data_IF_834573542587
#
_entry.id   IF_834573542587
#
_cell.length_a   1.000
_cell.length_b   1.000
_cell.length_c   1.000
_cell.angle_alpha   90.00
_cell.angle_beta   90.00
_cell.angle_gamma   90.00
#
_symmetry.space_group_name_H-M   'P 1'
#
loop_
_entity.id
_entity.type
_entity.pdbx_description
1 polymer ?
#
# COMPACT_ATOMS: atom_id res chain seq x y z
N UNK A 1 4.44 -13.86 0.90
CA UNK A 1 5.25 -13.66 1.99
C UNK A 1 7.03 -13.47 1.40
N UNK A 2 7.44 -14.27 0.70
CA UNK A 2 9.07 -14.58 0.63
C UNK A 2 9.31 -12.95 0.31
N UNK A 3 8.53 -12.53 -0.82
CA UNK A 3 8.78 -11.14 -1.48
C UNK A 3 8.63 -10.30 -1.00
N UNK A 4 7.63 -10.02 0.17
CA UNK A 4 7.20 -9.05 0.82
C UNK A 4 8.38 -8.82 1.52
N UNK A 5 9.06 -10.05 2.64
CA UNK A 5 10.03 -9.47 3.45
C UNK A 5 11.15 -9.35 2.81
N UNK A 6 11.39 -9.88 1.95
CA UNK A 6 12.94 -9.30 1.02
C UNK A 6 12.63 -8.27 0.61
N UNK A 7 11.67 -7.22 -0.26
CA UNK A 7 11.65 -6.12 -0.48
C UNK A 7 11.89 -5.16 1.00
N UNK A 8 11.05 -5.39 2.20
CA UNK A 8 11.23 -5.11 3.46
C UNK A 8 12.40 -4.90 3.98
N UNK A 9 12.81 -6.03 4.03
CA UNK A 9 14.79 -6.35 3.93
C UNK A 9 15.88 -5.45 3.64
N UNK A 10 15.42 -5.10 2.33
CA UNK A 10 15.77 -3.96 0.80
C UNK A 10 15.33 -2.63 1.30
N UNK A 11 14.29 -2.45 2.00
CA UNK A 11 13.93 -0.98 2.52
C UNK A 11 14.53 -0.43 3.91
N UNK A 12 15.59 -0.60 3.92
CA UNK A 12 16.15 0.17 4.93
C UNK A 12 15.77 0.09 6.70
N UNK A 13 15.09 -1.03 6.70
CA UNK A 13 14.57 -1.96 8.09
C UNK A 13 15.63 -2.41 8.84
N UNK A 14 15.74 -2.11 9.96
CA UNK A 14 16.31 -2.94 11.08
C UNK A 14 16.28 -4.63 11.21
N UNK A 15 14.61 -4.90 11.04
CA UNK A 15 14.21 -5.98 11.57
C UNK A 15 13.15 -6.44 11.01
N UNK A 16 12.84 -7.94 10.46
CA UNK A 16 11.50 -7.83 10.25
C UNK A 16 11.35 -9.25 10.80
N UNK A 17 10.20 -9.27 10.87
CA UNK A 17 9.73 -10.23 12.01
C UNK A 17 8.51 -11.27 11.62
N UNK A 18 8.76 -12.49 11.13
CA UNK A 18 7.79 -13.30 10.44
C UNK A 18 6.37 -14.18 11.45
N UNK A 19 5.21 -13.70 11.27
CA UNK A 19 4.10 -14.69 11.82
C UNK A 19 3.37 -15.16 10.98
N UNK A 20 3.84 -15.59 9.97
CA UNK A 20 2.65 -16.78 9.35
C UNK A 20 2.89 -18.30 9.27
N UNK A 21 2.36 -19.27 8.53
CA UNK A 21 2.39 -20.83 8.76
C UNK A 21 3.82 -21.33 8.63
N UNK A 22 3.74 -22.41 9.30
CA UNK A 22 4.80 -23.14 9.46
C UNK A 22 5.71 -23.12 7.87
N UNK A 23 4.81 -23.77 7.28
CA UNK A 23 5.40 -24.05 6.13
C UNK A 23 5.89 -22.94 5.15
N UNK A 24 5.69 -21.66 5.41
CA UNK A 24 6.10 -20.75 5.30
C UNK A 24 7.44 -20.01 6.06
N UNK A 25 7.83 -20.71 6.89
CA UNK A 25 9.02 -20.23 7.76
C UNK A 25 10.17 -20.73 7.37
N UNK A 26 10.41 -21.60 7.21
CA UNK A 26 11.52 -22.15 6.26
C UNK A 26 12.49 -21.58 4.99
N UNK A 27 10.99 -21.38 4.03
CA UNK A 27 11.11 -20.38 2.40
C UNK A 27 11.69 -18.70 3.47
N UNK A 28 10.93 -18.50 4.08
CA UNK A 28 11.30 -17.15 4.72
C UNK A 28 12.57 -17.09 5.18
N UNK A 29 13.08 -18.13 6.02
CA UNK A 29 14.45 -18.29 6.89
C UNK A 29 15.45 -18.01 5.50
N UNK A 30 15.21 -19.23 4.35
CA UNK A 30 16.24 -19.56 3.44
C UNK A 30 16.64 -18.29 2.83
N UNK A 31 15.50 -17.86 2.43
CA UNK A 31 15.33 -16.14 1.38
C UNK A 31 15.94 -14.93 2.21
N UNK A 32 15.47 -15.40 3.48
CA UNK A 32 16.27 -13.60 4.40
C UNK A 32 16.20 -14.22 5.47
N UNK A 33 17.92 -14.59 5.84
CA UNK A 33 18.16 -15.24 7.32
C UNK A 33 18.35 -14.17 8.22
N UNK A 34 17.68 -12.81 8.40
CA UNK A 34 18.03 -11.64 8.88
C UNK A 34 16.58 -12.04 9.58
N UNK A 35 15.45 -12.58 9.42
CA UNK A 35 14.13 -12.46 9.50
C UNK A 35 14.35 -13.20 10.98
N UNK A 36 13.32 -12.78 11.95
CA UNK A 36 12.85 -13.37 13.17
C UNK A 36 11.34 -13.63 13.30
N UNK A 37 11.44 -15.16 13.47
CA UNK A 37 10.23 -15.56 14.01
C UNK A 37 9.52 -15.14 14.95
N UNK A 38 7.99 -15.21 15.09
CA UNK A 38 7.38 -15.33 16.04
C UNK A 38 6.73 -13.89 16.69
N UNK A 39 6.20 -13.86 17.71
CA UNK A 39 5.42 -12.76 18.42
C UNK A 39 6.79 -11.80 18.90
N UNK A 40 6.54 -10.51 18.99
CA UNK A 40 7.06 -9.51 19.61
C UNK A 40 6.57 -7.90 19.23
N UNK A 41 7.26 -6.95 19.75
CA UNK A 41 6.69 -5.56 19.37
C UNK A 41 7.49 -5.70 17.91
N UNK A 42 6.65 -4.64 17.27
CA UNK A 42 6.57 -4.06 15.69
C UNK A 42 6.51 -2.76 15.83
N UNK A 43 6.83 -2.25 14.72
CA UNK A 43 6.45 -0.40 14.59
C UNK A 43 5.90 -0.58 13.28
N UNK A 44 4.95 -1.49 12.24
CA UNK A 44 4.38 -1.56 11.50
C UNK A 44 4.18 -3.11 11.14
N UNK A 45 3.06 -3.44 10.76
CA UNK A 45 2.46 -4.56 10.07
C UNK A 45 2.21 -4.95 8.81
N UNK A 46 2.42 -6.21 8.17
CA UNK A 46 1.96 -6.53 6.77
C UNK A 46 1.18 -7.29 6.97
N UNK A 47 0.08 -7.49 6.39
CA UNK A 47 -1.33 -8.47 6.11
C UNK A 47 -1.39 -9.15 4.77
N UNK A 48 -1.72 -10.06 4.22
CA UNK A 48 -2.86 -10.23 3.60
C UNK A 48 -1.93 -10.62 2.19
N UNK A 49 -0.57 -10.84 2.09
CA UNK A 49 0.24 -10.53 0.94
C UNK A 49 0.58 -12.75 0.90
N UNK A 50 -0.11 -13.48 -0.35
CA UNK A 50 -0.04 -14.51 -0.37
C UNK A 50 -1.28 -15.82 0.29
N UNK A 51 -2.38 -14.57 1.22
CA UNK A 51 -3.27 -15.21 2.14
C UNK A 51 -4.69 -15.73 0.72
N UNK A 52 -5.01 -16.76 0.89
CA UNK A 52 -6.65 -16.97 0.12
C UNK A 52 -7.52 -15.82 0.08
N UNK A 53 -8.40 -15.36 -0.68
CA UNK A 53 -9.60 -14.84 -0.25
C UNK A 53 -10.62 -15.84 -0.42
N UNK A 54 -11.95 -15.56 0.66
CA UNK A 54 -12.69 -16.07 0.98
C UNK A 54 -12.86 -17.22 1.85
N UNK A 55 -13.39 -18.84 2.10
CA UNK A 55 -13.36 -19.22 3.15
C UNK A 55 -12.60 -20.31 2.54
N UNK A 56 -11.99 -21.13 2.64
CA UNK A 56 -10.58 -22.03 2.65
C UNK A 56 -10.91 -23.27 3.40
N UNK A 57 -11.08 -24.55 3.09
CA UNK A 57 -11.33 -25.79 3.51
C UNK A 57 -10.46 -25.98 4.48
N UNK A 58 -9.52 -25.81 4.20
CA UNK A 58 -7.85 -25.72 4.77
C UNK A 58 -6.97 -25.13 5.35
N UNK A 59 -7.17 -23.87 5.83
CA UNK A 59 -6.10 -23.08 6.75
C UNK A 59 -6.69 -21.65 7.28
N UNK A 60 -8.05 -21.89 8.09
CA UNK A 60 -7.99 -20.58 8.70
C UNK A 60 -7.66 -20.05 9.92
N UNK A 61 -6.46 -21.01 10.16
CA UNK A 61 -4.97 -20.44 11.04
C UNK A 61 -4.93 -19.03 10.87
N UNK A 62 -4.36 -18.75 9.24
CA UNK A 62 -3.85 -17.32 9.56
C UNK A 62 -5.09 -16.25 9.06
N UNK A 63 -5.89 -17.04 8.83
CA UNK A 63 -7.48 -15.96 8.45
C UNK A 63 -7.47 -15.39 9.87
N UNK A 64 -7.68 -16.38 10.64
CA UNK A 64 -8.45 -16.10 11.84
C UNK A 64 -7.40 -15.46 12.87
N UNK A 65 -5.77 -15.24 12.63
CA UNK A 65 -5.05 -14.47 13.05
C UNK A 65 -5.38 -12.87 12.51
N UNK A 66 -5.20 -13.01 11.38
CA UNK A 66 -5.03 -11.54 10.42
C UNK A 66 -6.27 -10.97 11.24
N UNK A 67 -7.68 -11.88 11.17
CA UNK A 67 -9.05 -11.56 11.58
C UNK A 67 -8.79 -10.99 13.22
N UNK A 68 -8.13 -11.44 14.21
CA UNK A 68 -7.75 -11.32 15.54
C UNK A 68 -7.21 -9.81 15.35
N UNK A 69 -6.02 -9.30 14.61
CA UNK A 69 -5.00 -8.39 14.30
C UNK A 69 -6.46 -7.03 14.32
N UNK A 70 -7.00 -7.27 13.04
CA UNK A 70 -7.30 -6.43 12.79
C UNK A 70 -8.88 -5.48 13.51
N UNK A 71 -9.36 -6.40 14.59
CA UNK A 71 -10.52 -6.06 15.68
C UNK A 71 -9.76 -5.44 16.19
N UNK A 72 -8.64 -5.07 16.35
CA UNK A 72 -7.91 -4.01 17.32
C UNK A 72 -7.83 -2.67 16.84
N UNK A 73 -8.32 -2.93 15.07
CA UNK A 73 -8.04 -1.48 14.56
C UNK A 73 -9.97 -1.15 14.17
N UNK A 74 -11.03 -2.07 14.70
CA UNK A 74 -12.15 -1.69 14.55
C UNK A 74 -12.57 -0.41 15.10
N UNK A 75 -13.31 0.67 14.22
CA UNK A 75 -13.51 1.57 14.99
C UNK A 75 -15.21 1.10 15.24
N UNK A 76 -15.51 2.08 16.19
CA UNK A 76 -17.38 1.46 17.18
C UNK A 76 -17.88 2.68 16.37
N UNK A 77 -18.86 2.28 15.62
CA UNK A 77 -19.85 2.85 14.66
C UNK A 77 -21.14 3.90 15.48
N UNK A 78 -20.75 3.96 17.13
CA UNK A 78 -21.88 4.18 18.14
C UNK A 78 -21.29 5.16 18.82
N UNK A 79 -21.86 6.40 19.25
CA UNK A 79 -20.97 7.41 19.94
C UNK A 79 -21.01 7.10 21.44
N UNK A 80 -20.65 5.91 22.09
CA UNK A 80 -20.56 4.62 23.22
C UNK A 80 -19.52 5.89 24.06
N UNK A 81 -19.63 6.45 24.61
CA UNK A 81 -18.55 7.30 25.28
C UNK A 81 -17.97 6.08 26.31
N UNK A 82 -18.00 5.48 27.09
CA UNK A 82 -17.43 3.75 26.88
C UNK A 82 -16.36 3.44 26.02
N UNK A 83 -16.57 3.53 24.73
CA UNK A 83 -15.61 3.03 23.33
C UNK A 83 -14.29 3.25 23.53
N UNK A 84 -13.41 2.98 23.69
CA UNK A 84 -12.22 3.28 23.84
C UNK A 84 -11.47 3.02 22.55
N UNK A 85 -11.84 4.00 21.40
CA UNK A 85 -11.27 4.13 20.05
C UNK A 85 -10.08 4.55 19.93
N UNK A 86 -9.71 5.38 21.03
CA UNK A 86 -7.85 5.81 21.27
C UNK A 86 -7.02 4.74 21.22
N UNK A 87 -7.47 3.47 21.27
CA UNK A 87 -6.68 2.50 21.03
C UNK A 87 -6.28 1.70 19.99
N UNK A 88 -7.21 2.12 19.02
CA UNK A 88 -6.95 1.57 17.35
C UNK A 88 -5.98 2.59 16.98
N UNK A 89 -6.17 3.95 16.97
CA UNK A 89 -5.56 5.42 16.94
C UNK A 89 -4.09 4.97 17.36
N UNK A 90 -3.45 4.28 18.73
CA UNK A 90 -1.93 4.24 19.34
C UNK A 90 -1.64 2.75 18.34
N UNK A 91 -2.75 1.66 17.77
CA UNK A 91 -2.00 0.61 17.19
C UNK A 91 -0.78 1.23 16.12
N UNK A 92 -0.12 0.63 15.67
CA UNK A 92 1.23 0.81 14.75
C UNK A 92 0.33 0.62 13.62
N UNK A 93 1.24 1.40 12.57
CA UNK A 93 0.61 1.12 11.29
C UNK A 93 -0.04 -0.27 10.40
N UNK A 94 -0.56 -0.34 9.77
CA UNK A 94 -1.28 -1.73 9.24
C UNK A 94 -1.09 -1.78 7.97
N UNK A 95 -0.48 -2.38 6.62
CA UNK A 95 -0.94 -2.51 5.71
C UNK A 95 -1.64 -3.79 5.19
N UNK A 96 -2.66 -3.70 4.61
CA UNK A 96 -3.40 -4.52 4.38
C UNK A 96 -3.74 -5.02 2.71
N UNK A 97 -3.47 -5.95 2.38
CA UNK A 97 -3.10 -6.60 1.07
C UNK A 97 -3.89 -8.05 0.54
N UNK A 98 -3.88 -8.36 -0.58
CA UNK A 98 -4.80 -9.04 -1.13
C UNK A 98 -6.21 -9.52 -0.34
N UNK A 99 -5.55 -11.11 0.19
CA UNK A 99 -6.84 -12.29 0.77
C UNK A 99 -7.12 -12.14 2.69
N UNK A 100 -6.22 -10.43 2.95
CA UNK A 100 -6.70 -9.76 4.07
C UNK A 100 -7.85 -8.64 3.62
N UNK A 101 -7.95 -8.07 2.35
CA UNK A 101 -8.84 -6.97 2.28
C UNK A 101 -10.73 -7.49 2.24
N UNK A 102 -11.01 -8.88 2.70
CA UNK A 102 -12.40 -9.14 2.81
C UNK A 102 -12.51 -9.19 3.96
N UNK A 103 -11.29 -9.32 5.56
CA UNK A 103 -11.28 -9.39 6.42
C UNK A 103 -11.05 -7.78 7.08
N UNK A 104 -10.93 -6.54 7.02
CA UNK A 104 -10.61 -5.75 7.44
C UNK A 104 -12.23 -5.12 7.77
N UNK A 105 -12.01 -4.82 9.09
CA UNK A 105 -13.73 -4.18 9.75
C UNK A 105 -14.36 -3.22 8.84
N UNK A 106 -15.29 -2.68 9.34
CA UNK A 106 -16.26 -1.04 8.65
C UNK A 106 -16.10 -0.22 8.55
N UNK A 107 -15.27 -0.04 9.71
CA UNK A 107 -14.64 1.35 9.57
C UNK A 107 -12.80 1.06 10.52
N UNK A 108 -12.29 1.86 10.30
CA UNK A 108 -10.69 1.46 10.79
C UNK A 108 -10.34 3.12 10.50
N UNK A 109 -8.93 3.10 11.19
CA UNK A 109 -7.98 4.75 11.79
C UNK A 109 -7.17 4.62 10.20
N UNK A 110 -6.81 5.81 10.02
CA UNK A 110 -6.27 6.13 8.67
C UNK A 110 -4.77 5.67 8.67
N UNK A 111 -4.02 5.31 9.47
CA UNK A 111 -2.66 4.72 9.50
C UNK A 111 -3.01 3.23 9.10
N UNK A 112 -4.38 2.87 9.13
CA UNK A 112 -4.47 1.82 8.19
C UNK A 112 -4.56 1.90 6.35
N UNK A 113 -3.26 1.05 5.84
CA UNK A 113 -3.37 1.27 4.38
C UNK A 113 -3.95 0.10 4.11
N UNK A 114 -4.76 0.30 3.14
CA UNK A 114 -5.20 -1.16 1.67
C UNK A 114 -4.93 -0.68 0.78
N UNK A 115 -4.37 -1.76 0.05
CA UNK A 115 -3.65 -1.80 -1.33
C UNK A 115 -4.08 -2.20 -2.48
N UNK A 116 -5.44 -2.27 -2.89
CA UNK A 116 -6.37 -3.17 -3.52
C UNK A 116 -5.98 -2.72 -4.96
N UNK A 117 -6.26 -3.99 -6.13
CA UNK A 117 -6.42 -3.53 -7.46
C UNK A 117 -7.29 -3.50 -7.91
N UNK A 118 -8.02 -3.25 -9.26
CA UNK A 118 -9.47 -2.91 -9.79
C UNK A 118 -10.08 -3.71 -9.13
N UNK A 119 -10.26 -4.81 -9.17
CA UNK A 119 -11.16 -5.95 -8.86
C UNK A 119 -11.22 -6.52 -7.39
N UNK A 120 -9.99 -5.91 -6.73
CA UNK A 120 -10.14 -6.12 -4.85
C UNK A 120 -10.92 -5.30 -4.65
N UNK A 121 -10.59 -3.46 -5.37
CA UNK A 121 -11.66 -2.49 -4.56
C UNK A 121 -12.49 -2.69 -4.59
N UNK A 122 -13.25 -3.43 -5.92
CA UNK A 122 -14.66 -3.16 -5.97
C UNK A 122 -15.64 -4.59 -5.50
N UNK A 123 -14.55 -5.57 -5.30
CA UNK A 123 -15.26 -6.44 -4.38
C UNK A 123 -15.54 -6.10 -2.99
N UNK A 124 -13.78 -5.30 -2.49
CA UNK A 124 -14.57 -4.57 -1.18
C UNK A 124 -15.46 -3.83 -1.05
N UNK A 125 -16.04 -2.93 -2.33
CA UNK A 125 -17.07 -1.95 -2.39
C UNK A 125 -18.26 -2.36 -2.04
N UNK A 126 -18.42 -3.57 -3.19
CA UNK A 126 -19.58 -4.48 -3.26
C UNK A 126 -19.84 -5.02 -1.81
N UNK A 127 -19.13 -5.74 -0.87
CA UNK A 127 -18.65 -6.34 0.03
C UNK A 127 -19.75 -4.88 1.27
N UNK A 128 -19.47 -3.53 1.11
CA UNK A 128 -20.12 -2.42 1.77
C UNK A 128 -21.51 -1.58 0.75
N UNK A 129 -21.91 -2.59 -0.17
CA UNK A 129 -23.73 -2.34 -0.65
C UNK A 129 -23.08 -1.33 -1.85
N UNK A 130 -21.98 -1.15 -2.57
CA UNK A 130 -21.93 -0.65 -3.43
C UNK A 130 -21.73 -1.40 -5.13
N UNK A 131 -22.65 -0.79 -5.79
CA UNK A 131 -23.07 -1.28 -6.97
C UNK A 131 -22.16 -1.02 -8.27
N UNK A 132 -20.88 -2.05 -8.01
CA UNK A 132 -19.56 -1.99 -9.09
C UNK A 132 -18.61 -2.78 -9.36
N UNK A 133 -18.13 -2.73 -10.58
CA UNK A 133 -17.46 -4.09 -11.01
C UNK A 133 -15.82 -3.57 -11.02
N UNK A 134 -14.69 -4.14 -11.69
CA UNK A 134 -13.59 -3.71 -11.53
C UNK A 134 -13.51 -3.04 -13.08
N UNK A 135 -14.20 -2.74 -14.15
CA UNK A 135 -14.55 -2.74 -15.12
C UNK A 135 -14.56 -0.76 -14.55
N UNK A 136 -15.59 -0.32 -13.57
CA UNK A 136 -16.16 0.66 -13.62
C UNK A 136 -15.21 1.41 -12.54
N UNK A 137 -14.49 0.79 -11.73
CA UNK A 137 -13.19 1.24 -11.13
C UNK A 137 -12.08 1.69 -11.89
N UNK A 138 -12.12 0.89 -12.83
CA UNK A 138 -10.86 1.35 -14.03
C UNK A 138 -11.28 2.03 -14.75
N UNK A 139 -12.65 2.75 -15.26
CA UNK A 139 -13.11 3.80 -16.08
C UNK A 139 -12.79 5.26 -15.25
N UNK A 140 -12.68 5.08 -13.36
CA UNK A 140 -13.10 6.14 -12.45
C UNK A 140 -12.38 5.82 -11.89
N UNK A 141 -11.17 5.85 -11.77
CA UNK A 141 -10.53 5.10 -10.43
C UNK A 141 -10.17 5.79 -9.14
N UNK A 142 -10.18 7.41 -9.49
CA UNK A 142 -10.44 8.83 -8.48
C UNK A 142 -11.66 8.75 -7.54
N UNK A 143 -12.84 8.09 -7.99
CA UNK A 143 -13.63 8.04 -7.74
C UNK A 143 -14.13 7.31 -6.67
N UNK A 144 -13.28 6.25 -7.10
CA UNK A 144 -13.57 4.51 -6.52
C UNK A 144 -12.86 4.91 -5.28
N UNK A 145 -11.28 5.22 -5.29
CA UNK A 145 -10.57 5.53 -4.18
C UNK A 145 -10.82 5.99 -3.42
N UNK A 146 -11.75 7.32 -3.57
CA UNK A 146 -11.98 8.76 -2.63
C UNK A 146 -13.91 7.88 -1.95
N UNK A 147 -14.23 6.81 -2.62
CA UNK A 147 -15.47 5.89 -1.94
C UNK A 147 -14.79 5.21 -0.89
N UNK A 148 -14.05 4.37 -1.36
CA UNK A 148 -13.58 3.62 -0.43
C UNK A 148 -13.13 4.01 0.87
N UNK A 149 -12.01 5.08 0.69
CA UNK A 149 -12.04 5.74 2.27
C UNK A 149 -13.34 6.12 2.62
N UNK A 150 -14.19 7.08 1.97
CA UNK A 150 -15.04 7.29 2.77
C UNK A 150 -15.89 6.53 3.73
N UNK A 151 -15.67 5.55 3.04
CA UNK A 151 -16.51 4.00 4.07
C UNK A 151 -16.17 3.01 4.66
N UNK A 152 -14.59 3.30 4.75
CA UNK A 152 -13.77 3.12 5.70
C UNK A 152 -12.39 3.25 6.30
N UNK A 153 -12.60 4.79 6.40
CA UNK A 153 -11.46 5.57 7.24
C UNK A 153 -9.71 5.30 6.78
N UNK A 154 -10.02 4.04 6.21
CA UNK A 154 -8.68 3.35 5.40
C UNK A 154 -7.68 4.55 4.34
N UNK A 155 -6.59 4.50 4.82
CA UNK A 155 -5.74 5.10 3.94
C UNK A 155 -5.51 4.08 2.49
N UNK A 156 -6.38 4.50 1.16
CA UNK A 156 -6.59 3.49 0.31
C UNK A 156 -5.07 3.99 -0.51
N UNK A 157 -4.24 2.69 -1.12
CA UNK A 157 -3.30 2.76 -2.37
C UNK A 157 -4.03 1.84 -3.35
N UNK A 158 -4.73 2.57 -4.35
CA UNK A 158 -5.06 1.95 -5.53
C UNK A 158 -4.66 1.66 -6.27
N UNK A 159 -3.75 0.11 -6.77
CA UNK A 159 -2.84 -0.23 -7.88
C UNK A 159 -3.25 -0.21 -8.94
N UNK A 160 -2.81 0.54 -10.03
CA UNK A 160 -2.97 1.12 -11.66
C UNK A 160 -2.26 0.84 -12.56
N UNK A 161 -2.26 1.34 -13.31
CA UNK A 161 -1.37 1.62 -14.47
C UNK A 161 -0.48 3.06 -13.87
N UNK A 162 -1.28 3.95 -13.80
CA UNK A 162 -0.95 5.07 -12.38
C UNK A 162 -1.55 4.44 -11.05
N UNK A 163 -0.84 4.67 -10.17
CA UNK A 163 -1.26 4.48 -8.52
C UNK A 163 -2.10 5.37 -8.08
N UNK A 164 -2.91 5.67 -7.34
CA UNK A 164 -3.84 6.76 -6.61
C UNK A 164 -3.76 6.73 -5.12
N UNK A 165 -3.26 6.97 -4.25
CA UNK A 165 -3.66 7.44 -3.12
C UNK A 165 -4.47 8.32 -2.72
N UNK A 166 -5.29 7.83 -1.88
CA UNK A 166 -6.53 8.76 -0.92
C UNK A 166 -6.34 8.45 0.54
N UNK A 167 -6.24 9.70 1.40
CA UNK A 167 -6.37 9.53 2.82
C UNK A 167 -6.18 10.72 3.41
N UNK A 168 -6.43 10.83 4.84
CA UNK A 168 -6.26 11.86 5.85
C UNK A 168 -4.76 12.90 5.25
N UNK A 169 -4.46 13.62 5.13
CA UNK A 169 -3.54 14.55 5.42
C UNK A 169 -3.13 14.36 6.76
N UNK A 170 -1.69 14.96 6.97
CA UNK A 170 -1.33 15.46 8.63
C UNK A 170 -2.02 16.84 9.32
N UNK A 171 -1.80 16.18 10.50
CA UNK A 171 -2.78 17.78 11.41
C UNK A 171 -2.26 18.82 10.53
N UNK A 172 -0.83 18.99 10.48
CA UNK A 172 -0.27 20.24 10.14
C UNK A 172 -0.68 20.88 8.85
N UNK A 173 -1.15 20.10 8.04
CA UNK A 173 -1.64 20.43 6.98
C UNK A 173 -3.25 20.97 6.74
N UNK A 174 -3.93 20.74 7.39
CA UNK A 174 -5.19 20.72 8.60
C UNK A 174 -5.69 22.56 8.70
N UNK A 175 -4.25 22.79 9.61
CA UNK A 175 -4.36 24.42 10.38
C UNK A 175 -3.33 24.77 9.44
N UNK A 176 -2.36 24.36 8.34
CA UNK A 176 -2.23 25.24 7.45
C UNK A 176 -3.71 25.87 6.06
N UNK A 177 -4.62 25.53 6.01
CA UNK A 177 -5.79 25.26 5.30
C UNK A 177 -6.95 26.35 5.97
N UNK A 178 -6.78 25.80 7.36
CA UNK A 178 -7.92 26.61 7.77
C UNK A 178 -7.47 28.28 8.32
N UNK A 179 -6.20 28.71 8.12
CA UNK A 179 -5.91 29.96 8.06
C UNK A 179 -5.94 31.10 7.06
N UNK A 180 -6.22 29.89 5.79
CA UNK A 180 -6.85 30.36 4.07
C UNK A 180 -7.55 30.92 3.97
N UNK A 181 -8.94 30.66 5.53
CA UNK A 181 -10.26 31.71 5.48
C UNK A 181 -11.38 30.35 4.34
N UNK A 182 -11.39 29.28 4.05
CA UNK A 182 -11.93 28.63 3.38
C UNK A 182 -12.54 27.14 4.17
N UNK A 183 -13.29 27.89 5.36
CA UNK A 183 -13.97 27.05 6.55
C UNK A 183 -15.56 26.85 5.98
N UNK A 184 -15.37 25.61 5.24
CA UNK A 184 -16.17 25.00 5.10
C UNK A 184 -15.71 23.19 5.11
N UNK A 185 -16.72 22.62 6.07
CA UNK A 185 -16.65 21.49 6.71
C UNK A 185 -16.36 20.23 5.86
N UNK A 186 -15.90 20.44 4.92
CA UNK A 186 -15.32 19.40 3.66
C UNK A 186 -14.17 18.65 4.22
N UNK A 187 -14.48 17.52 4.49
CA UNK A 187 -12.97 16.51 5.13
C UNK A 187 -11.91 16.96 4.02
N UNK A 188 -10.87 17.35 4.78
CA UNK A 188 -9.87 17.54 3.77
C UNK A 188 -9.06 16.18 3.49
N UNK A 189 -9.52 16.26 2.38
CA UNK A 189 -8.74 14.36 1.72
C UNK A 189 -7.26 14.78 0.96
N UNK A 190 -6.27 13.75 1.18
CA UNK A 190 -4.87 14.01 0.61
C UNK A 190 -4.97 13.05 -0.52
N UNK A 191 -4.95 13.46 -1.70
CA UNK A 191 -4.93 12.92 -2.92
C UNK A 191 -3.53 12.98 -3.67
N UNK A 192 -3.13 11.92 -3.67
CA UNK A 192 -1.27 12.19 -4.46
C UNK A 192 -1.79 10.57 -5.44
N UNK A 193 -1.10 11.45 -6.73
CA UNK A 193 -1.11 10.62 -7.66
C UNK A 193 0.20 10.13 -8.27
N UNK A 194 0.82 8.79 -8.56
CA UNK A 194 2.21 8.52 -8.84
C UNK A 194 2.02 8.53 -10.03
N UNK A 195 3.47 8.75 -10.60
CA UNK A 195 3.36 8.84 -12.36
C UNK A 195 3.28 7.41 -12.92
N UNK A 196 3.40 7.24 -14.03
CA UNK A 196 3.76 5.69 -14.36
C UNK A 196 4.84 5.65 -14.15
N UNK A 197 4.40 3.92 -13.94
CA UNK A 197 5.95 2.50 -13.75
C UNK A 197 5.59 2.39 -15.04
N UNK A 198 6.83 1.43 -15.38
CA UNK A 198 7.20 0.56 -16.48
C UNK A 198 5.62 -0.58 -17.04
N UNK A 199 4.96 -0.85 -18.28
CA UNK A 199 4.25 -1.44 -18.00
C UNK A 199 4.58 -3.34 -17.51
N UNK A 200 5.97 -3.24 -17.21
CA UNK A 200 6.57 -4.83 -16.84
C UNK A 200 6.33 -5.04 -15.76
N UNK A 201 6.15 -3.85 -14.64
CA UNK A 201 5.75 -4.20 -13.33
C UNK A 201 4.25 -5.19 -13.35
N UNK A 202 3.25 -4.83 -14.02
CA UNK A 202 2.54 -5.66 -13.93
C UNK A 202 2.82 -7.45 -13.97
N UNK A 203 3.41 -7.29 -13.15
CA UNK A 203 4.30 -9.18 -13.27
C UNK A 203 3.43 -9.53 -11.76
N UNK A 204 3.46 -10.95 -11.42
CA UNK A 204 3.13 -11.49 -10.25
C UNK A 204 3.86 -11.41 -9.01
N UNK A 205 3.50 -11.06 -8.05
CA UNK A 205 4.03 -10.76 -6.81
C UNK A 205 5.02 -9.35 -6.59
N UNK A 206 4.57 -8.55 -7.80
CA UNK A 206 4.77 -6.71 -7.73
C UNK A 206 4.22 -6.59 -6.51
N UNK A 207 3.03 -6.92 -6.33
CA UNK A 207 1.82 -6.39 -5.18
C UNK A 207 2.69 -6.56 -3.61
N UNK A 208 3.07 -8.03 -3.26
CA UNK A 208 3.51 -8.37 -2.66
C UNK A 208 5.38 -7.58 -2.08
N UNK A 209 6.09 -6.79 -3.62
CA UNK A 209 7.14 -6.18 -3.12
C UNK A 209 6.37 -4.58 -2.71
N UNK A 210 5.77 -4.42 -2.87
CA UNK A 210 5.12 -2.71 -3.20
C UNK A 210 4.95 -3.02 -1.35
N UNK A 211 3.70 -4.31 -0.91
CA UNK A 211 3.63 -4.70 0.37
C UNK A 211 4.57 -4.04 1.65
N UNK A 212 5.67 -5.03 0.89
CA UNK A 212 7.00 -4.93 1.56
C UNK A 212 7.42 -3.76 1.94
N UNK A 213 7.91 -3.22 1.21
CA UNK A 213 8.45 -1.49 0.86
C UNK A 213 7.22 -0.99 1.80
N UNK A 214 6.22 -0.75 1.85
CA UNK A 214 5.44 0.14 2.40
C UNK A 214 5.06 0.31 3.37
N UNK A 215 5.43 -1.38 4.17
CA UNK A 215 5.42 -2.04 5.58
C UNK A 215 6.76 -1.15 6.00
N UNK A 216 7.78 -1.16 5.48
CA UNK A 216 9.13 -1.04 6.06
C UNK A 216 9.41 0.58 6.17
N UNK A 217 8.48 1.48 5.40
CA UNK A 217 8.40 3.18 5.15
C UNK A 217 7.67 3.41 6.25
N UNK A 218 6.34 2.45 6.76
CA UNK A 218 5.55 3.12 7.74
C UNK A 218 6.24 2.82 9.03
N UNK A 219 7.14 1.50 9.34
CA UNK A 219 7.79 0.95 10.08
C UNK A 219 8.94 2.26 10.61
N UNK A 220 9.29 2.92 9.88
CA UNK A 220 9.88 4.31 9.73
C UNK A 220 10.00 5.49 10.11
N UNK A 221 8.60 5.81 9.98
CA UNK A 221 8.05 7.44 10.09
C UNK A 221 7.79 7.44 11.97
N UNK A 222 8.36 8.78 12.07
CA UNK A 222 8.40 9.68 12.90
C UNK A 222 8.08 10.60 13.59
N UNK A 223 7.56 10.92 11.80
CA UNK A 223 7.60 12.95 11.32
C UNK A 223 5.92 12.98 11.70
N UNK A 224 5.62 14.01 12.71
CA UNK A 224 4.48 13.93 12.85
C UNK A 224 3.30 15.13 11.17
N UNK A 225 4.94 15.88 10.73
CA UNK A 225 3.99 16.15 9.38
C UNK A 225 4.15 14.88 8.51
N UNK A 226 4.31 13.91 8.53
CA UNK A 226 4.27 13.14 7.22
C UNK A 226 2.73 11.88 7.84
N UNK A 227 1.97 12.29 6.75
CA UNK A 227 0.54 11.35 6.56
C UNK A 227 1.07 10.00 6.34
N UNK A 228 0.07 8.66 6.05
CA UNK A 228 0.09 7.35 5.93
C UNK A 228 -0.03 7.81 4.30
N UNK A 229 -0.93 8.89 3.96
CA UNK A 229 -1.12 8.23 2.19
C UNK A 229 0.32 9.09 1.56
N UNK A 230 1.55 10.25 2.01
CA UNK A 230 2.54 10.33 1.96
C UNK A 230 3.72 9.58 1.56
N UNK A 231 3.78 8.73 2.45
CA UNK A 231 4.32 7.17 2.95
C UNK A 231 4.14 6.13 1.62
N UNK A 232 2.73 6.36 1.80
CA UNK A 232 1.84 5.25 0.46
C UNK A 232 2.62 5.69 -0.83
N UNK A 233 2.21 7.08 -1.06
CA UNK A 233 2.94 7.85 -2.14
C UNK A 233 4.04 7.39 -2.57
N UNK A 234 5.05 7.56 -1.40
CA UNK A 234 6.44 7.34 -1.34
C UNK A 234 6.59 5.76 -1.96
N UNK A 235 5.75 5.10 -1.19
CA UNK A 235 6.57 3.71 -1.76
C UNK A 235 5.87 2.99 -2.91
N UNK A 236 4.64 3.85 -3.49
CA UNK A 236 4.66 3.44 -4.99
C UNK A 236 5.49 4.22 -6.30
N UNK A 237 5.96 5.20 -5.26
CA UNK A 237 6.87 6.07 -6.56
C UNK A 237 8.26 5.14 -6.62
N UNK A 238 8.88 4.62 -5.06
CA UNK A 238 10.06 3.93 -5.52
C UNK A 238 10.06 2.62 -5.79
N UNK A 239 8.88 1.90 -5.81
CA UNK A 239 8.33 0.66 -6.38
C UNK A 239 8.66 0.56 -7.99
N UNK A 240 7.74 2.09 -8.45
CA UNK A 240 7.73 2.09 -10.07
C UNK A 240 9.66 2.56 -10.71
N UNK A 241 10.03 3.35 -9.48
CA UNK A 241 11.59 3.68 -9.78
C UNK A 241 12.34 2.44 -9.85
N UNK A 242 12.30 1.54 -8.71
CA UNK A 242 12.95 0.34 -8.88
C UNK A 242 12.49 -0.56 -10.42
N UNK A 243 11.12 -0.77 -11.04
CA UNK A 243 11.03 -1.22 -11.88
C UNK A 243 11.51 -0.75 -12.72
N UNK A 244 11.16 0.68 -13.18
CA UNK A 244 12.49 1.36 -14.09
C UNK A 244 13.61 1.11 -13.83
N UNK A 245 14.77 0.78 -13.32
CA UNK A 245 15.89 0.50 -13.34
C UNK A 245 15.54 -0.89 -13.60
N UNK A 246 14.99 -1.85 -13.10
CA UNK A 246 15.02 -3.26 -13.10
C UNK A 246 14.91 -3.75 -14.73
N UNK A 247 13.79 -3.04 -15.13
CA UNK A 247 13.25 -3.34 -16.69
C UNK A 247 14.21 -2.26 -17.85
N UNK A 248 15.05 -1.20 -17.11
CA UNK A 248 15.89 -0.57 -18.57
C UNK A 248 14.95 0.38 -19.06
N UNK A 249 13.77 1.05 -18.41
CA UNK A 249 12.74 1.80 -19.09
C UNK A 249 13.19 3.18 -18.44
N UNK A 250 12.64 4.02 -19.40
CA UNK A 250 12.64 5.30 -18.47
C UNK A 250 11.81 6.11 -18.60
N UNK A 251 10.68 5.07 -17.60
CA UNK A 251 9.58 5.39 -17.48
C UNK A 251 9.43 5.43 -15.72
N UNK A 252 10.32 6.11 -14.93
CA UNK A 252 10.55 6.51 -13.55
C UNK A 252 9.70 7.26 -13.03
N UNK A 253 8.25 6.70 -12.85
CA UNK A 253 7.51 8.15 -12.02
C UNK A 253 7.08 9.24 -12.85
N UNK A 254 7.80 9.86 -13.06
CA UNK A 254 7.09 11.03 -13.94
C UNK A 254 7.89 11.49 -15.59
N UNK A 255 7.05 10.76 -16.40
CA UNK A 255 7.04 10.40 -17.46
C UNK A 255 6.14 11.66 -18.07
N UNK A 256 6.91 13.19 -18.85
CA UNK A 256 5.76 14.12 -19.31
C UNK A 256 4.73 13.30 -20.17
N UNK A 257 3.78 13.74 -20.83
CA UNK A 257 3.13 13.32 -21.79
C UNK A 257 3.55 13.43 -23.10
N UNK A 258 3.71 12.31 -23.89
CA UNK A 258 4.37 12.77 -25.32
C UNK A 258 3.89 13.58 -25.85
N UNK A 259 3.84 14.80 -26.51
CA UNK A 259 3.17 15.36 -27.45
C UNK A 259 3.06 14.88 -28.85
N UNK A 260 1.89 14.64 -29.15
CA UNK A 260 1.86 13.63 -30.73
C UNK A 260 1.62 14.88 -31.73
N UNK A 261 3.05 14.35 -32.23
CA UNK A 261 3.39 15.35 -33.74
C UNK A 261 4.78 15.74 -33.64
N UNK A 262 5.87 16.07 -32.57
CA UNK A 262 6.93 16.26 -32.76
C UNK A 262 7.95 14.79 -33.71
N UNK A 263 8.11 15.50 -34.70
CA UNK A 263 9.05 14.32 -35.26
C UNK A 263 10.48 14.23 -34.65
N UNK A 264 10.34 14.18 -33.70
CA UNK A 264 11.71 14.45 -32.68
C UNK A 264 12.00 12.72 -32.43
N UNK A 265 12.63 12.46 -32.93
CA UNK A 265 13.10 10.58 -32.84
C UNK A 265 14.01 10.81 -31.76
N UNK A 266 14.25 11.92 -31.23
CA UNK A 266 15.34 11.73 -29.75
C UNK A 266 14.31 11.66 -28.71
N UNK A 267 12.87 11.78 -27.90
CA UNK A 267 12.04 11.77 -27.68
C UNK A 267 11.25 10.72 -27.28
N UNK A 268 11.67 9.35 -27.87
CA UNK A 268 10.97 7.65 -27.62
C UNK A 268 11.61 7.02 -26.61
N UNK A 269 10.69 7.13 -25.51
CA UNK A 269 10.67 6.72 -24.47
C UNK A 269 11.28 5.30 -24.71
N UNK A 270 12.18 4.69 -23.86
CA UNK A 270 12.46 3.69 -23.84
C UNK A 270 11.56 2.49 -22.94
N UNK A 271 10.60 1.36 -23.37
CA UNK A 271 9.89 1.21 -22.76
C UNK A 271 11.15 -0.25 -22.17
N UNK A 272 12.04 -0.01 -22.52
CA UNK A 272 12.29 -1.39 -21.28
C UNK A 272 12.51 -3.00 -21.94
N UNK A 273 12.61 -4.15 -21.22
CA UNK A 273 12.32 -5.37 -20.97
C UNK A 273 11.55 -5.99 -20.18
N UNK A 274 11.07 -7.26 -19.90
CA UNK A 274 10.42 -7.63 -19.08
C UNK A 274 10.81 -8.14 -17.79
N UNK A 275 10.36 -8.02 -17.04
CA UNK A 275 11.19 -7.91 -15.85
C UNK A 275 10.33 -9.35 -14.94
N UNK A 276 11.02 -9.69 -13.78
CA UNK A 276 9.78 -10.38 -12.71
C UNK A 276 9.92 -9.36 -10.79
N UNK A 277 9.11 -10.00 -10.24
CA UNK A 277 9.10 -9.42 -9.14
C UNK A 277 10.78 -9.45 -7.86
N UNK A 278 11.43 -10.42 -8.71
CA UNK A 278 12.59 -10.40 -7.88
C UNK A 278 13.45 -9.29 -8.35
N UNK A 279 13.57 -9.17 -9.67
CA UNK A 279 14.38 -8.29 -9.87
C UNK A 279 14.12 -6.90 -9.82
N UNK A 280 12.43 -6.41 -9.35
CA UNK A 280 12.22 -5.16 -8.72
C UNK A 280 13.23 -5.25 -7.30
N UNK A 281 13.26 -5.85 -6.48
CA UNK A 281 13.27 -6.32 -5.35
C UNK A 281 15.02 -6.12 -5.04
N UNK A 282 16.10 -6.35 -6.08
CA UNK A 282 16.87 -6.48 -6.73
C UNK A 282 17.51 -4.77 -6.52
N UNK A 283 16.57 -3.84 -7.69
CA UNK A 283 17.14 -2.79 -7.37
C UNK A 283 16.97 -1.23 -6.55
N UNK A 284 15.60 -1.98 -5.74
CA UNK A 284 15.49 -1.20 -4.30
C UNK A 284 16.70 -0.33 -3.72
N UNK A 285 18.01 -1.53 -3.33
CA UNK A 285 18.96 -0.09 -2.51
C UNK A 285 19.88 0.65 -3.90
N UNK A 286 19.90 0.11 -5.34
CA UNK A 286 20.22 1.16 -6.04
C UNK A 286 19.22 2.25 -6.14
N UNK A 287 18.03 2.15 -6.15
CA UNK A 287 16.70 3.21 -5.95
C UNK A 287 17.47 4.09 -4.84
N UNK A 288 17.13 3.79 -3.41
CA UNK A 288 17.59 4.82 -2.56
C UNK A 288 18.77 5.40 -2.77
N UNK A 289 19.93 4.93 -3.35
CA UNK A 289 21.10 5.25 -3.78
C UNK A 289 20.90 6.70 -4.93
N UNK A 290 20.61 6.25 -5.57
CA UNK A 290 20.45 7.23 -6.41
C UNK A 290 19.45 8.62 -6.26
N UNK A 291 18.67 8.37 -5.56
CA UNK A 291 17.47 9.12 -4.92
C UNK A 291 18.22 10.12 -3.65
N UNK A 292 19.01 9.34 -3.06
CA UNK A 292 19.57 10.30 -1.76
C UNK A 292 20.89 11.01 -2.30
N UNK A 293 21.69 10.69 -3.41
CA UNK A 293 22.89 11.64 -3.90
C UNK A 293 22.38 12.66 -4.61
#
# INVERSE_FOLDING_TARGET
>A
AVLSCKAAAKTNIGMIRYMGPQVCRDMVLDAVPEAVLGKGRVQAWVVGSGVPTGETEDDDFQRETIAKLLTHYALSSDDDPDDDDDLAYDMPPLVVDAGALDLLPDEVPPQVVITPHAGELASLLTARGEDVDASDVQNEPLHWALRAHELTGATVLLKGAVTIVVGEPADTDRESDAQGGFADDEQHVRVVVSGRAPAWLGTAGAGDVLAGMLGALLAQQDDEDVSAPDVAACAAYLHGYAAAQASQSDQRGFTPPTIYGSDDRHLRTKLGHPIVASDVIGMIPATFTELLS
#
